data_IF_920924563918
#
_entry.id   IF_920924563918
#
_cell.length_a   1.000
_cell.length_b   1.000
_cell.length_c   1.000
_cell.angle_alpha   90.00
_cell.angle_beta   90.00
_cell.angle_gamma   90.00
#
_symmetry.space_group_name_H-M   'P 1'
#
loop_
_entity.id
_entity.type
_entity.pdbx_description
1 polymer ?
#
# COMPACT_ATOMS: atom_id res chain seq x y z
N UNK A 1 18.14 -56.37 -13.21
CA UNK A 1 17.35 -55.92 -12.90
C UNK A 1 17.49 -54.48 -12.88
N UNK A 2 17.52 -54.04 -14.00
CA UNK A 2 17.87 -52.74 -14.48
C UNK A 2 17.04 -51.42 -14.83
N UNK A 3 16.06 -52.07 -15.46
CA UNK A 3 14.72 -51.33 -15.75
C UNK A 3 13.72 -50.37 -14.42
N UNK A 4 13.28 -51.24 -12.84
CA UNK A 4 12.84 -50.52 -12.60
C UNK A 4 14.25 -49.54 -11.75
N UNK A 5 15.27 -49.11 -11.15
CA UNK A 5 16.12 -48.45 -10.88
C UNK A 5 16.20 -47.11 -11.52
N UNK A 6 16.33 -47.68 -12.86
CA UNK A 6 15.99 -46.29 -13.78
C UNK A 6 14.51 -45.17 -13.63
N UNK A 7 13.23 -45.86 -13.69
CA UNK A 7 12.15 -45.53 -13.40
C UNK A 7 11.88 -44.66 -11.96
N UNK A 8 12.54 -45.24 -11.20
CA UNK A 8 12.74 -44.86 -10.09
C UNK A 8 13.61 -43.58 -9.65
N UNK A 9 14.55 -43.29 -10.47
CA UNK A 9 15.61 -42.50 -10.27
C UNK A 9 14.76 -41.13 -11.03
N UNK A 10 14.36 -41.13 -12.11
CA UNK A 10 13.27 -40.77 -13.13
C UNK A 10 11.79 -39.96 -12.48
N UNK A 11 11.28 -40.78 -11.66
CA UNK A 11 10.26 -40.33 -10.79
C UNK A 11 10.98 -39.09 -9.44
N UNK A 12 12.03 -39.63 -9.02
CA UNK A 12 12.63 -39.00 -7.68
C UNK A 12 13.09 -37.41 -8.78
N UNK A 13 13.64 -37.40 -9.42
CA UNK A 13 13.73 -36.33 -10.45
C UNK A 13 12.73 -35.15 -10.50
N UNK A 14 11.75 -35.89 -11.52
CA UNK A 14 10.31 -35.42 -11.18
C UNK A 14 9.50 -34.96 -10.41
N UNK A 15 9.53 -35.25 -9.02
CA UNK A 15 9.53 -34.73 -7.90
C UNK A 15 9.68 -33.53 -7.30
N UNK A 16 11.15 -34.12 -7.11
CA UNK A 16 11.98 -33.10 -7.10
C UNK A 16 11.98 -31.46 -7.72
N UNK A 17 12.06 -31.09 -9.20
CA UNK A 17 11.51 -30.75 -9.66
C UNK A 17 10.12 -29.93 -9.41
N UNK A 18 9.41 -30.61 -9.33
CA UNK A 18 8.00 -30.18 -8.79
C UNK A 18 7.88 -29.34 -7.41
N UNK A 19 8.52 -30.21 -7.02
CA UNK A 19 8.49 -29.19 -5.08
C UNK A 19 9.27 -28.12 -5.32
N UNK A 20 10.71 -28.51 -6.04
CA UNK A 20 11.39 -27.05 -6.29
C UNK A 20 10.54 -25.84 -6.88
N UNK A 21 9.99 -26.12 -8.23
CA UNK A 21 9.15 -25.17 -8.82
C UNK A 21 7.65 -24.37 -7.80
N UNK A 22 7.53 -25.53 -7.23
CA UNK A 22 6.14 -24.98 -5.96
C UNK A 22 6.99 -23.77 -4.79
N UNK A 23 8.02 -24.55 -4.89
CA UNK A 23 8.85 -23.62 -3.75
C UNK A 23 9.29 -22.23 -4.09
N UNK A 24 10.06 -22.27 -5.34
CA UNK A 24 10.22 -20.74 -5.99
C UNK A 24 8.67 -20.08 -6.33
N UNK A 25 7.98 -21.06 -6.70
CA UNK A 25 6.74 -20.43 -7.20
C UNK A 25 6.03 -19.29 -5.39
N UNK A 26 6.24 -20.37 -4.71
CA UNK A 26 5.49 -19.77 -3.27
C UNK A 26 6.30 -18.55 -2.29
N UNK A 27 7.75 -18.51 -2.78
CA UNK A 27 8.18 -17.62 -2.35
C UNK A 27 8.29 -16.19 -3.29
N UNK A 28 8.43 -16.72 -4.92
CA UNK A 28 8.09 -15.17 -5.56
C UNK A 28 6.87 -14.94 -5.91
N UNK A 29 5.85 -15.48 -5.45
CA UNK A 29 4.31 -14.62 -4.93
C UNK A 29 4.02 -14.25 -3.56
N UNK A 30 5.35 -13.57 -3.24
CA UNK A 30 5.55 -12.45 -1.92
C UNK A 30 6.01 -11.50 -2.25
N UNK A 31 7.23 -11.47 -3.24
CA UNK A 31 7.83 -10.32 -3.64
C UNK A 31 6.76 -9.78 -5.10
N UNK A 32 6.23 -9.21 -5.08
CA UNK A 32 5.05 -8.26 -5.50
C UNK A 32 5.80 -7.26 -5.83
N UNK A 33 7.28 -7.32 -6.62
CA UNK A 33 7.79 -6.04 -7.73
C UNK A 33 7.78 -4.91 -7.73
N UNK A 34 6.44 -4.61 -7.42
CA UNK A 34 5.74 -2.88 -7.60
C UNK A 34 5.97 -2.24 -6.28
N UNK A 35 5.50 -3.45 -4.92
CA UNK A 35 5.41 -2.83 -3.50
C UNK A 35 6.85 -2.99 -3.15
N UNK A 36 7.35 -3.63 -2.96
CA UNK A 36 9.01 -3.28 -2.73
C UNK A 36 9.17 -2.06 -3.06
N UNK A 37 9.39 -1.24 -3.46
CA UNK A 37 9.94 0.43 -3.45
C UNK A 37 8.84 0.83 -2.31
N UNK A 38 7.70 1.20 -1.87
CA UNK A 38 7.43 1.38 -0.50
C UNK A 38 7.86 0.59 0.88
N UNK A 39 8.73 -0.40 0.44
CA UNK A 39 9.64 -0.69 2.22
C UNK A 39 9.96 0.46 3.24
N UNK A 40 9.73 0.47 3.96
CA UNK A 40 10.12 1.54 5.24
C UNK A 40 9.56 2.49 4.51
N UNK A 41 8.49 3.05 3.58
CA UNK A 41 7.60 3.98 3.82
C UNK A 41 6.96 4.17 4.64
N UNK A 42 6.43 5.36 5.23
CA UNK A 42 5.22 5.50 6.03
C UNK A 42 4.52 6.53 5.34
N UNK A 43 3.12 5.91 5.63
CA UNK A 43 1.82 6.60 5.24
C UNK A 43 1.23 7.08 6.07
N UNK A 44 0.44 8.40 5.99
CA UNK A 44 -0.72 8.60 7.44
C UNK A 44 -1.98 8.47 6.44
N UNK A 45 -2.29 7.97 7.62
CA UNK A 45 -3.97 7.75 7.86
C UNK A 45 -4.91 8.39 8.82
N UNK A 46 -5.96 8.60 8.37
CA UNK A 46 -7.26 9.17 8.94
C UNK A 46 -8.46 8.14 8.90
N UNK A 47 -8.73 8.10 10.54
CA UNK A 47 -10.32 7.97 10.57
C UNK A 47 -11.44 8.69 10.08
N UNK A 48 -12.18 8.18 9.26
CA UNK A 48 -13.18 9.03 8.95
C UNK A 48 -14.44 8.94 9.85
N UNK A 49 -14.64 8.12 10.78
CA UNK A 49 -15.81 7.74 11.84
C UNK A 49 -15.13 9.30 12.95
N UNK A 50 -16.28 10.14 13.27
CA UNK A 50 -16.76 11.52 13.64
C UNK A 50 -16.00 10.82 15.30
N UNK A 51 -16.35 9.99 15.50
CA UNK A 51 -16.58 9.72 17.12
C UNK A 51 -14.97 9.28 17.82
N UNK A 52 -14.06 8.78 16.55
CA UNK A 52 -12.76 8.46 16.74
C UNK A 52 -11.43 9.66 15.92
N UNK A 53 -11.66 10.10 14.92
CA UNK A 53 -11.00 10.59 14.13
C UNK A 53 -9.56 10.56 14.62
N UNK A 54 -9.29 9.52 14.75
CA UNK A 54 -7.47 8.40 14.59
C UNK A 54 -6.83 9.17 13.63
N UNK A 55 -5.78 9.69 13.99
CA UNK A 55 -4.65 9.38 13.18
C UNK A 55 -3.20 9.20 13.04
N UNK A 56 -2.52 8.23 12.51
CA UNK A 56 -1.48 7.33 12.64
C UNK A 56 -0.68 7.06 10.94
N UNK A 57 0.70 6.59 11.42
CA UNK A 57 1.28 5.98 10.56
C UNK A 57 0.98 4.81 10.02
N UNK A 58 1.35 4.03 9.21
CA UNK A 58 1.00 2.66 8.90
C UNK A 58 2.41 2.65 7.68
N UNK A 59 3.00 1.18 7.60
CA UNK A 59 3.69 0.76 6.76
C UNK A 59 2.87 0.96 5.21
N UNK A 60 3.61 1.79 4.21
CA UNK A 60 2.69 2.07 2.99
C UNK A 60 2.76 1.29 2.12
N UNK A 61 3.37 -0.17 2.56
CA UNK A 61 3.07 -1.40 1.34
C UNK A 61 1.73 -2.13 1.93
N UNK A 62 1.84 -1.59 3.23
CA UNK A 62 0.60 -2.76 3.94
C UNK A 62 -0.76 -2.00 3.46
N UNK A 63 -0.70 -0.63 3.74
CA UNK A 63 -1.65 -0.06 3.26
C UNK A 63 -2.25 -0.35 2.12
N UNK A 64 -1.23 -0.61 0.92
CA UNK A 64 -1.99 -0.90 -0.44
C UNK A 64 -1.99 -2.02 -0.55
N UNK A 65 -1.08 -2.96 0.29
CA UNK A 65 -1.51 -4.37 0.31
C UNK A 65 -2.98 -4.52 0.78
N UNK A 66 -3.38 -4.57 1.99
CA UNK A 66 -4.99 -4.52 2.47
C UNK A 66 -6.05 -3.77 1.63
N UNK A 67 -5.45 -2.91 1.11
CA UNK A 67 -6.39 -2.02 0.07
C UNK A 67 -6.46 -2.89 -1.24
N UNK A 68 -5.88 -3.23 -1.85
CA UNK A 68 -5.59 -4.52 -2.98
C UNK A 68 -6.50 -5.48 -2.52
N UNK A 69 -6.31 -6.22 -1.80
CA UNK A 69 -6.75 -7.45 -1.18
C UNK A 69 -8.61 -7.14 -0.95
N UNK A 70 -8.89 -5.89 -0.64
CA UNK A 70 -10.28 -5.42 0.00
C UNK A 70 -10.56 -5.10 -1.31
N UNK A 71 -10.21 -4.75 -2.53
CA UNK A 71 -10.81 -4.04 -3.84
C UNK A 71 -11.14 -4.60 -4.78
N UNK A 72 -12.74 -4.74 -4.43
CA UNK A 72 -13.71 -5.35 -5.72
C UNK A 72 -14.18 -4.61 -6.72
N UNK A 73 -14.18 -3.53 -6.80
CA UNK A 73 -13.99 -2.45 -7.41
C UNK A 73 -13.86 -1.25 -8.27
N UNK A 74 -14.05 0.23 -8.49
CA UNK A 74 -13.47 1.20 -8.94
C UNK A 74 -13.23 2.32 -7.48
N UNK A 75 -13.53 1.87 -6.51
CA UNK A 75 -13.27 2.79 -5.60
C UNK A 75 -12.62 2.06 -4.42
N UNK A 76 -11.52 2.87 -3.97
CA UNK A 76 -10.63 2.63 -2.88
C UNK A 76 -11.21 2.06 -1.22
N UNK A 77 -11.49 0.83 -1.04
CA UNK A 77 -12.40 0.14 0.44
C UNK A 77 -11.56 1.04 1.23
N UNK A 78 -12.34 1.22 2.11
CA UNK A 78 -12.06 1.76 3.71
C UNK A 78 -11.05 0.26 4.50
N UNK A 79 -10.05 0.67 4.85
CA UNK A 79 -9.42 -0.37 6.63
C UNK A 79 -10.06 -0.04 7.42
N UNK A 80 -9.95 -1.00 8.32
CA UNK A 80 -10.49 -0.96 9.62
C UNK A 80 -9.61 -0.36 10.61
N UNK A 81 -10.01 0.23 11.75
CA UNK A 81 -9.59 1.36 12.44
C UNK A 81 -8.87 0.72 13.34
N UNK A 82 -7.50 0.79 13.86
CA UNK A 82 -6.84 -0.11 15.14
C UNK A 82 -7.41 0.23 16.11
N UNK A 83 -7.91 1.62 16.06
CA UNK A 83 -8.45 2.51 17.62
C UNK A 83 -9.98 2.08 17.61
N UNK A 84 -10.69 2.55 16.66
CA UNK A 84 -12.34 2.07 16.96
C UNK A 84 -13.13 0.80 16.60
N UNK A 85 -11.31 0.03 15.50
CA UNK A 85 -12.43 -1.52 14.88
C UNK A 85 -13.45 -1.39 13.75
N UNK A 86 -13.63 -0.07 13.37
CA UNK A 86 -14.48 -0.01 12.05
C UNK A 86 -13.85 0.06 10.86
N UNK A 87 -14.25 0.16 9.53
CA UNK A 87 -13.88 0.18 8.25
C UNK A 87 -13.75 1.80 8.01
N UNK A 88 -13.15 2.30 8.45
CA UNK A 88 -13.69 3.61 8.10
C UNK A 88 -11.57 5.04 8.08
N UNK A 89 -10.77 3.91 8.24
CA UNK A 89 -9.77 4.28 7.51
C UNK A 89 -9.62 4.76 6.12
N UNK A 90 -8.84 5.57 5.79
CA UNK A 90 -8.01 6.15 4.32
C UNK A 90 -7.40 6.85 4.07
N UNK A 91 -6.18 6.92 3.44
CA UNK A 91 -5.26 7.43 3.19
C UNK A 91 -5.42 9.31 3.58
N UNK A 92 -4.54 9.57 4.43
CA UNK A 92 -4.46 11.48 4.00
C UNK A 92 -2.93 11.55 3.76
N UNK A 93 -2.88 13.20 4.07
CA UNK A 93 -1.67 14.03 4.05
C UNK A 93 -1.87 14.79 5.03
N UNK A 94 -0.25 14.85 5.44
CA UNK A 94 0.29 15.94 6.49
C UNK A 94 0.96 17.07 5.99
N UNK A 95 -0.02 17.62 6.27
CA UNK A 95 0.52 19.30 6.00
C UNK A 95 1.92 19.83 6.27
N UNK A 96 2.61 20.20 5.78
CA UNK A 96 4.07 20.28 6.00
C UNK A 96 4.15 21.74 6.77
N UNK A 97 3.35 22.85 6.31
CA UNK A 97 3.78 24.26 7.08
C UNK A 97 2.54 23.64 8.16
N UNK A 98 1.27 23.46 8.30
CA UNK A 98 0.73 23.44 9.71
C UNK A 98 0.80 22.19 10.86
N UNK A 99 0.98 20.84 9.58
CA UNK A 99 1.01 19.64 10.80
C UNK A 99 -0.51 19.55 10.74
N UNK A 100 -1.38 20.02 10.54
CA UNK A 100 -2.84 18.71 9.54
C UNK A 100 -2.49 17.98 8.92
N UNK A 101 -3.51 16.89 9.67
CA UNK A 101 -3.88 15.51 8.97
C UNK A 101 -4.92 15.96 8.33
N UNK A 102 -5.16 15.65 6.83
CA UNK A 102 -6.25 15.61 6.14
C UNK A 102 -6.55 14.72 4.72
N UNK A 103 -7.81 14.37 4.56
CA UNK A 103 -7.98 13.68 3.38
C UNK A 103 -7.26 14.76 1.65
N UNK A 104 -7.05 13.44 1.14
CA UNK A 104 -6.81 13.98 0.05
C UNK A 104 -7.97 14.64 -0.84
N UNK A 105 -7.76 15.85 -1.59
CA UNK A 105 -8.77 16.99 -1.82
C UNK A 105 -9.65 17.51 -1.00
N UNK A 106 -9.72 17.68 0.22
CA UNK A 106 -10.03 18.35 1.35
C UNK A 106 -10.71 19.41 0.90
N UNK A 107 -10.19 20.19 -0.11
CA UNK A 107 -10.48 21.46 -0.48
C UNK A 107 -10.50 21.07 -1.88
N UNK A 108 -12.26 21.62 -2.52
CA UNK A 108 -12.70 21.52 -3.62
C UNK A 108 -12.03 22.06 -4.87
N UNK A 109 -11.90 21.60 -6.00
CA UNK A 109 -11.75 22.10 -7.26
C UNK A 109 -10.23 22.95 -7.31
N UNK A 110 -9.52 22.47 -6.36
CA UNK A 110 -8.09 23.02 -6.50
C UNK A 110 -6.85 21.65 -5.89
N UNK A 111 -5.80 21.89 -6.02
CA UNK A 111 -4.86 20.65 -5.42
C UNK A 111 -5.51 20.00 -4.67
N UNK A 112 -5.01 18.68 -4.45
CA UNK A 112 -5.18 17.61 -4.10
C UNK A 112 -4.97 17.57 -2.64
N UNK A 113 -3.19 18.41 -2.52
CA UNK A 113 -2.56 18.64 -1.72
C UNK A 113 -2.90 19.84 -0.69
N UNK A 114 -3.87 20.41 -1.33
CA UNK A 114 -3.98 21.76 -0.27
C UNK A 114 -4.91 21.78 0.54
N UNK A 115 -3.71 22.54 1.87
CA UNK A 115 -4.39 22.21 3.39
C UNK A 115 -5.91 22.92 3.35
N UNK A 116 -6.28 23.08 4.24
CA UNK A 116 -7.99 23.52 4.09
C UNK A 116 -7.09 24.50 5.05
N UNK A 117 -6.81 24.42 6.09
CA UNK A 117 -6.19 25.38 7.32
C UNK A 117 -5.52 26.08 6.82
N UNK A 118 -4.19 26.08 6.21
CA UNK A 118 -3.18 27.44 6.21
C UNK A 118 -3.05 28.05 4.42
N UNK A 119 -3.86 26.62 3.40
CA UNK A 119 -3.66 26.90 2.31
C UNK A 119 -2.04 26.36 1.39
N UNK A 120 -1.44 26.13 2.15
CA UNK A 120 -0.31 25.77 1.13
C UNK A 120 -0.70 24.23 0.78
N UNK A 121 0.05 24.47 -0.46
CA UNK A 121 0.19 23.12 -1.41
C UNK A 121 1.36 22.67 -1.68
N UNK A 122 2.03 21.60 -1.40
CA UNK A 122 3.53 21.54 -1.93
C UNK A 122 3.45 21.12 -3.40
N UNK A 123 2.49 20.73 -3.94
CA UNK A 123 2.59 20.64 -5.45
C UNK A 123 2.34 22.06 -5.83
N UNK A 124 1.35 22.92 -5.61
CA UNK A 124 1.94 24.10 -6.12
C UNK A 124 3.06 24.75 -6.03
N UNK A 125 3.85 24.71 -5.02
CA UNK A 125 5.04 24.94 -4.64
C UNK A 125 5.93 24.93 -5.36
N UNK A 126 6.19 23.32 -5.52
CA UNK A 126 7.35 23.21 -6.08
C UNK A 126 6.99 23.08 -7.61
N UNK A 127 5.77 23.21 -8.21
CA UNK A 127 5.58 23.62 -10.06
C UNK A 127 6.01 25.58 -9.72
N UNK A 128 5.59 26.24 -9.34
CA UNK A 128 6.38 27.51 -9.07
C UNK A 128 7.77 27.70 -9.15
N UNK A 129 8.39 26.85 -7.58
CA UNK A 129 10.05 26.49 -7.98
C UNK A 129 10.33 26.27 -9.35
N UNK A 130 9.68 25.81 -9.90
CA UNK A 130 10.23 25.18 -11.39
C UNK A 130 9.99 25.98 -12.44
N UNK A 131 8.93 26.40 -12.42
CA UNK A 131 9.00 27.69 -13.16
C UNK A 131 9.76 29.12 -13.16
N UNK A 132 10.29 29.14 -11.94
CA UNK A 132 11.24 30.10 -11.59
C UNK A 132 13.27 29.78 -11.90
N UNK A 133 13.17 28.28 -12.25
CA UNK A 133 14.47 27.96 -12.74
C UNK A 133 14.46 28.41 -14.26
#
# INVERSE_FOLDING_TARGET
MENSKKKSILIGVVVGCVVLAAAITYKRSSDNTGLAVFKGQLIWVKCRNADCEAEYQMDKKDYYEEVEERTTGMFTPPLVCKECGEESIYAAIKCEKCGLIFFKGAVPNDFPDRCPECGFSKIEDTAKQTKRR
#
